data_IF_374066971936
#
_entry.id   IF_374066971936
#
_cell.length_a   1.000
_cell.length_b   1.000
_cell.length_c   1.000
_cell.angle_alpha   90.00
_cell.angle_beta   90.00
_cell.angle_gamma   90.00
#
_symmetry.space_group_name_H-M   'P 1'
#
loop_
_entity.id
_entity.type
_entity.pdbx_description
1 polymer ?
#
# COMPACT_ATOMS: atom_id res chain seq x y z
N UNK A 1 -11.56 21.56 -19.80
CA UNK A 1 -10.95 20.10 -19.66
C UNK A 1 -10.57 19.24 -18.00
N UNK A 2 -10.24 19.68 -17.08
CA UNK A 2 -9.38 20.03 -15.99
C UNK A 2 -11.00 19.55 -15.00
N UNK A 3 -11.67 20.12 -15.23
CA UNK A 3 -12.72 20.26 -14.28
C UNK A 3 -14.15 18.80 -14.75
N UNK A 4 -13.94 18.60 -16.15
CA UNK A 4 -14.38 17.69 -16.97
C UNK A 4 -14.06 15.89 -16.10
N UNK A 5 -12.69 16.19 -16.27
CA UNK A 5 -11.91 14.89 -15.68
C UNK A 5 -11.92 14.77 -14.20
N UNK A 6 -12.28 15.88 -13.42
CA UNK A 6 -12.58 15.89 -11.66
C UNK A 6 -13.96 15.25 -11.95
N UNK A 7 -15.03 15.92 -12.91
CA UNK A 7 -16.23 15.23 -12.79
C UNK A 7 -16.12 13.87 -12.73
N UNK A 8 -15.92 13.34 -13.83
CA UNK A 8 -15.87 12.05 -14.03
C UNK A 8 -15.43 11.29 -12.54
N UNK A 9 -13.97 11.33 -12.33
CA UNK A 9 -13.47 10.91 -10.97
C UNK A 9 -14.38 10.73 -9.80
N UNK A 10 -15.34 12.04 -9.58
CA UNK A 10 -15.88 12.02 -8.69
C UNK A 10 -16.93 11.00 -9.09
N UNK A 11 -17.45 10.79 -9.83
CA UNK A 11 -18.84 10.05 -10.21
C UNK A 11 -18.44 8.66 -10.16
N UNK A 12 -17.32 8.89 -10.67
CA UNK A 12 -16.92 7.21 -10.44
C UNK A 12 -16.63 6.38 -9.72
N UNK A 13 -16.23 7.70 -8.57
CA UNK A 13 -15.50 7.00 -7.30
C UNK A 13 -16.74 6.83 -6.05
N UNK A 14 -17.92 7.97 -6.82
CA UNK A 14 -19.13 7.57 -5.75
C UNK A 14 -20.24 6.04 -6.21
N UNK A 15 -19.67 5.79 -7.58
CA UNK A 15 -20.34 5.01 -8.02
C UNK A 15 -19.46 3.43 -7.74
N UNK A 16 -18.29 3.68 -7.62
CA UNK A 16 -17.85 2.55 -6.99
C UNK A 16 -17.63 1.98 -6.00
N UNK A 17 -18.03 3.37 -4.68
CA UNK A 17 -18.05 3.11 -3.43
C UNK A 17 -19.43 2.65 -3.04
N UNK A 18 -20.94 2.99 -4.01
CA UNK A 18 -21.68 2.71 -4.18
C UNK A 18 -22.22 0.70 -4.57
N UNK A 19 -21.25 0.28 -5.44
CA UNK A 19 -21.07 -1.14 -5.99
C UNK A 19 -20.47 -1.81 -4.79
N UNK A 20 -19.24 -1.44 -4.37
CA UNK A 20 -18.92 -2.04 -2.68
C UNK A 20 -19.64 -2.33 -2.17
N UNK A 21 -19.88 -1.56 -1.20
CA UNK A 21 -21.15 -1.84 -0.47
C UNK A 21 -22.81 -2.15 -0.87
N UNK A 22 -23.15 -2.07 -2.23
CA UNK A 22 -24.24 -2.91 -2.41
C UNK A 22 -24.11 -4.44 -3.14
N UNK A 23 -22.98 -4.68 -3.65
CA UNK A 23 -22.22 -6.07 -3.94
C UNK A 23 -22.33 -7.12 -2.33
N UNK A 24 -22.22 -6.28 -1.43
CA UNK A 24 -22.07 -7.52 -0.26
C UNK A 24 -20.75 -8.20 -0.66
N UNK A 25 -19.41 -7.42 -1.17
CA UNK A 25 -18.31 -8.12 -1.27
C UNK A 25 -17.38 -8.94 -0.18
N UNK A 26 -18.28 -9.64 0.53
CA UNK A 26 -18.37 -10.16 2.08
C UNK A 26 -16.89 -9.32 2.85
N UNK A 27 -16.62 -9.90 4.07
CA UNK A 27 -15.31 -9.50 4.44
C UNK A 27 -13.81 -10.12 4.05
N UNK A 28 -14.08 -11.37 2.86
CA UNK A 28 -13.25 -11.93 2.41
C UNK A 28 -11.90 -10.91 1.67
N UNK A 29 -12.12 -10.35 0.96
CA UNK A 29 -11.68 -9.15 0.61
C UNK A 29 -10.77 -8.42 1.72
N UNK A 30 -11.40 -8.35 2.39
CA UNK A 30 -10.84 -6.91 3.46
C UNK A 30 -9.78 -8.02 4.20
N UNK A 31 -10.08 -9.26 4.77
CA UNK A 31 -8.87 -10.81 5.26
C UNK A 31 -7.40 -10.52 4.44
N UNK A 32 -8.09 -10.66 3.44
CA UNK A 32 -6.79 -11.04 2.22
C UNK A 32 -6.12 -9.35 2.01
N UNK A 33 -6.28 -8.55 1.75
CA UNK A 33 -6.54 -6.98 2.20
C UNK A 33 -5.50 -6.96 3.40
N UNK A 34 -5.74 -7.11 4.76
CA UNK A 34 -5.17 -7.46 5.94
C UNK A 34 -4.29 -7.99 6.09
N UNK A 35 -4.02 -9.40 5.27
CA UNK A 35 -3.26 -9.87 5.63
C UNK A 35 -1.88 -9.41 4.59
N UNK A 36 -2.29 -9.22 3.47
CA UNK A 36 -1.13 -8.65 2.86
C UNK A 36 -0.09 -7.45 3.62
N UNK A 37 -1.26 -6.66 4.51
CA UNK A 37 -0.31 -5.38 4.85
C UNK A 37 0.37 -5.83 5.65
N UNK A 38 -0.05 -6.77 6.72
CA UNK A 38 0.33 -7.50 8.24
C UNK A 38 1.41 -7.99 7.86
N UNK A 39 1.52 -8.84 6.82
CA UNK A 39 3.10 -9.52 6.50
C UNK A 39 3.79 -8.68 5.78
N UNK A 40 3.56 -7.54 5.33
CA UNK A 40 4.24 -6.17 4.68
C UNK A 40 5.00 -5.80 5.46
N UNK A 41 4.12 -5.78 6.93
CA UNK A 41 4.55 -4.61 8.26
C UNK A 41 5.11 -5.14 9.19
N UNK A 42 5.59 -6.59 9.14
CA UNK A 42 6.01 -7.79 9.75
C UNK A 42 7.61 -7.94 8.94
N UNK A 43 7.19 -7.73 7.52
CA UNK A 43 8.64 -7.36 6.72
C UNK A 43 9.38 -6.25 7.27
N UNK A 44 8.88 -5.47 7.32
CA UNK A 44 9.52 -3.96 7.19
C UNK A 44 10.07 -3.88 8.70
N UNK A 45 9.67 -4.56 9.59
CA UNK A 45 9.57 -4.98 11.10
C UNK A 45 10.79 -5.23 11.16
N UNK A 46 11.16 -6.35 10.23
CA UNK A 46 12.13 -7.16 10.46
C UNK A 46 13.58 -5.91 9.63
N UNK A 47 13.27 -5.44 8.84
CA UNK A 47 14.20 -4.64 8.06
C UNK A 47 14.57 -3.62 8.78
N UNK A 48 13.93 -2.45 9.24
CA UNK A 48 14.67 -2.02 10.22
C UNK A 48 15.03 -2.45 11.68
N UNK A 49 15.05 -3.57 12.37
CA UNK A 49 15.28 -4.14 13.31
C UNK A 49 16.81 -5.08 13.68
N UNK A 50 16.67 -5.55 12.65
CA UNK A 50 17.50 -6.90 12.32
C UNK A 50 18.90 -6.40 11.21
N UNK A 51 18.78 -5.23 11.15
CA UNK A 51 20.10 -4.09 10.07
C UNK A 51 20.19 -5.28 9.04
N UNK A 52 19.47 -5.71 8.48
CA UNK A 52 19.90 -6.73 6.81
C UNK A 52 20.09 -6.19 5.85
N UNK A 53 19.43 -4.79 6.02
CA UNK A 53 19.19 -3.52 5.25
C UNK A 53 20.31 -2.38 5.34
N UNK A 54 21.42 -2.38 5.41
CA UNK A 54 22.20 -1.42 6.10
C UNK A 54 21.62 -0.48 6.52
N UNK A 55 21.23 -0.32 7.92
CA UNK A 55 20.95 0.58 8.73
C UNK A 55 19.39 1.32 8.36
N UNK A 56 18.95 0.77 7.10
CA UNK A 56 17.63 1.32 6.01
C UNK A 56 16.56 1.49 7.22
N UNK A 57 16.08 2.68 7.99
CA UNK A 57 15.02 2.58 8.38
C UNK A 57 13.86 3.03 7.31
N UNK A 58 12.59 1.77 7.15
CA UNK A 58 11.50 2.46 6.60
C UNK A 58 10.29 3.17 7.37
N UNK A 59 10.23 4.05 7.56
CA UNK A 59 8.79 4.80 8.11
C UNK A 59 7.57 4.49 7.85
N UNK A 60 6.52 4.03 8.73
CA UNK A 60 5.37 3.94 8.66
C UNK A 60 4.57 5.14 8.48
N UNK A 61 4.29 5.60 7.35
CA UNK A 61 3.45 6.50 6.85
C UNK A 61 2.79 6.30 5.72
N UNK A 62 1.55 6.93 5.38
CA UNK A 62 0.87 6.76 4.53
C UNK A 62 1.12 6.44 2.63
N UNK A 63 2.52 6.97 2.76
CA UNK A 63 2.55 6.61 1.07
C UNK A 63 3.08 5.41 1.10
N UNK A 64 4.24 4.74 2.53
CA UNK A 64 4.66 3.59 2.53
C UNK A 64 3.62 2.47 2.71
N UNK A 65 2.32 2.82 3.54
CA UNK A 65 1.34 1.92 3.39
C UNK A 65 0.50 1.57 2.32
N UNK A 66 0.14 2.97 1.50
CA UNK A 66 -0.12 2.44 0.04
C UNK A 66 0.48 1.97 -0.70
N UNK A 67 2.02 1.88 -0.80
CA UNK A 67 3.24 0.75 -1.59
C UNK A 67 2.61 -0.61 -1.17
N UNK A 68 2.93 -0.73 -0.36
CA UNK A 68 2.91 -1.81 0.38
C UNK A 68 1.36 -2.50 0.36
N UNK A 69 0.38 -2.05 0.20
CA UNK A 69 -1.44 -2.43 0.05
C UNK A 69 -1.17 -3.32 -1.68
N UNK A 70 -0.75 -1.85 -1.72
CA UNK A 70 -0.78 -2.46 -3.86
C UNK A 70 0.44 -3.62 -4.13
N UNK A 71 1.57 -3.60 -3.78
CA UNK A 71 2.80 -4.18 -3.87
C UNK A 71 2.79 -5.14 -3.31
N UNK A 72 2.28 -5.38 -1.66
CA UNK A 72 2.51 -6.49 -0.65
C UNK A 72 4.18 -6.25 -0.48
N UNK A 73 4.53 -7.62 0.26
CA UNK A 73 5.97 -8.21 -0.08
C UNK A 73 6.89 -7.43 -0.80
N UNK A 74 6.97 -7.78 -2.28
CA UNK A 74 7.43 -7.09 -3.24
C UNK A 74 7.74 -5.40 -3.11
N UNK A 75 6.67 -4.93 -2.91
CA UNK A 75 6.50 -3.28 -2.23
C UNK A 75 7.92 -3.04 -1.29
N UNK A 76 7.73 -3.53 -0.14
CA UNK A 76 8.69 -3.48 0.86
C UNK A 76 10.15 -3.86 0.36
N UNK A 77 10.40 -4.54 -0.23
CA UNK A 77 11.54 -4.70 -1.46
C UNK A 77 12.07 -3.50 -1.88
N UNK A 78 10.88 -2.97 -2.94
CA UNK A 78 11.03 -2.01 -3.42
C UNK A 78 11.62 -0.60 -2.60
N UNK A 79 10.72 -0.64 -1.39
CA UNK A 79 10.91 0.39 -1.20
C UNK A 79 12.82 0.39 -0.47
N UNK A 80 13.19 -0.42 0.01
CA UNK A 80 14.32 -1.58 0.63
C UNK A 80 15.29 -0.59 -0.55
N UNK A 81 15.19 -1.33 -1.91
CA UNK A 81 15.90 -0.89 -2.88
C UNK A 81 15.93 0.58 -3.40
N UNK A 82 14.97 0.85 -3.70
CA UNK A 82 15.05 2.42 -3.96
C UNK A 82 15.66 3.61 -2.86
N UNK A 83 15.91 3.02 -1.57
CA UNK A 83 16.10 3.93 -0.01
C UNK A 83 18.09 3.25 -0.47
N UNK A 84 18.10 2.54 -0.82
CA UNK A 84 19.80 2.31 -1.08
C UNK A 84 19.93 2.71 -2.20
N UNK A 85 19.13 2.60 -3.07
CA UNK A 85 19.87 3.40 -4.72
C UNK A 85 19.98 4.69 -4.73
N UNK A 86 19.02 5.33 -3.61
CA UNK A 86 18.78 6.60 -3.95
C UNK A 86 19.72 7.95 -2.65
N UNK A 87 19.86 6.92 -1.71
CA UNK A 87 20.38 7.52 -0.50
C UNK A 87 21.90 6.35 0.23
N UNK A 88 22.09 5.37 -0.48
CA UNK A 88 23.61 4.61 -0.46
C UNK A 88 24.42 5.10 -0.75
#
# INVERSE_FOLDING_TARGET
MKLIVMGVLCISLMLLVYVVFRRKLGFGWLTVFGAHLALSALAIYVVNYTGIAAETYIPLNPMTIGTVMVLGLPGVALLVGLKITLLG
#
